data_IF_650887363082
#
_entry.id   IF_650887363082
#
_cell.length_a   1.000
_cell.length_b   1.000
_cell.length_c   1.000
_cell.angle_alpha   90.00
_cell.angle_beta   90.00
_cell.angle_gamma   90.00
#
_symmetry.space_group_name_H-M   'P 1'
#
loop_
_entity.id
_entity.type
_entity.pdbx_description
1 polymer ?
#
# COMPACT_ATOMS: atom_id res chain seq x y z
N UNK A 1 -2.61 25.27 -14.04
CA UNK A 1 -3.23 23.99 -13.23
C UNK A 1 -2.46 23.76 -11.60
N UNK A 2 -3.47 24.42 -10.88
CA UNK A 2 -2.56 24.77 -8.97
C UNK A 2 -3.36 23.59 -8.79
N UNK A 3 -2.73 22.26 -7.91
CA UNK A 3 -3.58 21.44 -7.33
C UNK A 3 -3.09 22.21 -5.75
N UNK A 4 -4.19 22.76 -5.15
CA UNK A 4 -4.23 22.74 -3.92
C UNK A 4 -3.91 21.58 -2.82
N UNK A 5 -2.83 21.43 -2.27
CA UNK A 5 -2.69 20.39 -1.14
C UNK A 5 -3.17 20.98 -0.14
N UNK A 6 -4.85 20.04 0.08
CA UNK A 6 -4.87 20.91 1.56
C UNK A 6 -4.48 19.64 2.80
N UNK A 7 -4.10 20.36 3.81
CA UNK A 7 -3.36 20.07 4.98
C UNK A 7 -4.68 20.09 5.69
N UNK A 8 -5.06 18.48 5.72
CA UNK A 8 -5.80 18.45 7.23
C UNK A 8 -5.43 18.44 8.49
N UNK A 9 -5.12 19.10 9.33
CA UNK A 9 -4.84 18.97 11.08
C UNK A 9 -5.80 19.04 11.82
N UNK A 10 -6.03 17.46 11.80
CA UNK A 10 -6.79 16.89 13.53
C UNK A 10 -5.43 15.75 14.12
N UNK A 11 -5.14 17.03 15.26
CA UNK A 11 -4.67 16.66 16.44
C UNK A 11 -5.31 15.51 17.24
N UNK A 12 -4.50 14.80 17.16
CA UNK A 12 -3.88 14.21 18.41
C UNK A 12 -2.58 13.28 18.38
N UNK A 13 -1.20 13.95 18.56
CA UNK A 13 0.21 13.66 18.87
C UNK A 13 -0.20 12.64 20.56
N UNK A 14 -0.05 11.39 19.99
CA UNK A 14 0.69 10.91 20.94
C UNK A 14 2.24 10.16 20.96
N UNK A 15 3.11 11.40 21.62
CA UNK A 15 4.36 11.01 21.72
C UNK A 15 4.57 10.31 22.53
N UNK A 16 4.72 8.81 22.20
CA UNK A 16 5.12 7.62 23.55
C UNK A 16 6.53 7.98 23.58
N UNK A 17 7.04 8.18 24.96
CA UNK A 17 8.47 8.41 25.16
C UNK A 17 8.30 7.05 25.80
N UNK A 18 10.10 6.54 25.18
CA UNK A 18 9.91 4.89 25.62
C UNK A 18 11.11 5.11 27.21
N UNK A 19 9.97 4.85 27.97
CA UNK A 19 10.48 4.68 29.22
C UNK A 19 10.44 3.61 29.85
N UNK A 20 12.13 2.88 29.94
CA UNK A 20 12.07 1.34 30.66
C UNK A 20 11.17 0.96 31.62
N UNK A 21 10.26 0.27 31.81
CA UNK A 21 9.96 -0.90 32.98
C UNK A 21 8.39 -0.09 33.62
N UNK A 22 7.54 -0.30 32.62
CA UNK A 22 6.21 -1.00 33.05
C UNK A 22 5.39 -1.68 31.96
N UNK A 23 4.49 -2.31 32.12
CA UNK A 23 3.90 -3.06 30.87
C UNK A 23 2.73 -2.32 31.24
N UNK A 24 2.39 -1.54 29.83
CA UNK A 24 1.78 -0.78 29.21
C UNK A 24 0.38 -1.53 28.44
N UNK A 25 -0.74 -1.99 29.01
CA UNK A 25 -1.81 -2.57 27.90
C UNK A 25 -2.46 -1.55 27.04
N UNK A 26 -1.83 -1.48 25.58
CA UNK A 26 -2.63 -0.99 24.68
C UNK A 26 -3.84 -1.49 24.57
N UNK A 27 -5.13 -0.60 24.52
CA UNK A 27 -6.39 -1.16 24.16
C UNK A 27 -6.22 -0.59 22.81
N UNK A 28 -6.04 -1.42 22.05
CA UNK A 28 -6.31 -1.48 20.32
C UNK A 28 -7.97 -1.20 19.87
N UNK A 29 -7.83 0.22 19.78
CA UNK A 29 -9.42 0.44 19.16
C UNK A 29 -9.79 0.35 17.72
N UNK A 30 -10.67 -0.79 17.89
CA UNK A 30 -10.94 -1.39 15.90
C UNK A 30 -11.32 -0.27 15.50
N UNK A 31 -10.63 0.18 14.48
CA UNK A 31 -10.66 0.84 13.29
C UNK A 31 -10.72 -0.12 12.36
N UNK A 32 -12.24 -0.26 11.79
CA UNK A 32 -12.55 -1.18 10.74
C UNK A 32 -12.27 -0.44 9.35
N UNK A 33 -11.70 -0.67 8.47
CA UNK A 33 -11.56 0.24 7.23
C UNK A 33 -13.34 -0.35 6.73
N UNK A 34 -13.71 0.33 6.49
CA UNK A 34 -15.53 0.01 6.36
C UNK A 34 -15.63 -0.56 5.10
N UNK A 35 -14.83 -0.13 4.16
CA UNK A 35 -15.24 -1.24 2.83
C UNK A 35 -14.07 -1.21 1.67
N UNK A 36 -13.74 -2.51 1.95
CA UNK A 36 -12.63 -3.06 0.82
C UNK A 36 -12.42 -2.74 -0.69
N UNK A 37 -11.75 -2.30 -0.91
CA UNK A 37 -11.16 -1.12 -2.11
C UNK A 37 -11.55 -2.49 -3.45
N UNK A 38 -12.38 -1.99 -4.23
CA UNK A 38 -12.37 -2.89 -5.85
C UNK A 38 -11.36 -3.06 -6.51
N UNK A 39 -10.47 -3.81 -6.96
CA UNK A 39 -9.27 -4.31 -7.79
C UNK A 39 -10.04 -3.89 -9.38
N UNK A 40 -9.12 -3.11 -9.82
CA UNK A 40 -9.44 -2.50 -11.42
C UNK A 40 -8.89 -3.83 -11.86
N UNK A 41 -8.99 -3.72 -13.09
CA UNK A 41 -8.31 -4.91 -14.62
C UNK A 41 -6.81 -5.03 -14.38
N UNK A 42 -6.38 -6.25 -14.74
CA UNK A 42 -5.13 -6.43 -14.43
C UNK A 42 -4.70 -6.28 -12.71
N UNK A 43 -5.27 -6.04 -11.67
CA UNK A 43 -5.02 -5.99 -10.45
C UNK A 43 -5.41 -7.36 -9.51
N UNK A 44 -3.91 -7.85 -9.14
CA UNK A 44 -4.62 -8.68 -7.89
C UNK A 44 -4.18 -8.45 -6.73
N UNK A 45 -4.88 -9.49 -5.62
CA UNK A 45 -4.81 -9.14 -4.43
C UNK A 45 -4.27 -10.39 -3.84
N UNK A 46 -3.16 -10.40 -3.16
CA UNK A 46 -2.50 -11.79 -2.48
C UNK A 46 -2.24 -11.28 -1.22
N UNK A 47 -1.91 -12.07 -0.36
CA UNK A 47 -1.31 -11.97 1.46
C UNK A 47 -0.12 -12.79 1.15
N UNK A 48 0.90 -11.84 2.05
CA UNK A 48 2.04 -12.52 2.45
C UNK A 48 1.89 -13.08 3.95
N UNK A 49 2.62 -13.91 4.46
CA UNK A 49 2.23 -14.38 5.44
C UNK A 49 3.48 -14.21 5.90
N UNK A 50 3.72 -13.26 7.32
CA UNK A 50 4.88 -13.10 7.73
C UNK A 50 5.19 -13.84 8.98
N UNK A 51 6.44 -13.67 8.69
CA UNK A 51 6.80 -15.11 10.25
C UNK A 51 6.09 -15.29 12.09
N UNK A 52 5.34 -13.97 12.01
CA UNK A 52 4.71 -13.55 13.07
C UNK A 52 3.40 -14.47 12.73
N UNK A 53 2.97 -15.03 11.71
CA UNK A 53 1.98 -15.59 11.27
C UNK A 53 0.83 -14.65 10.96
N UNK A 54 0.94 -13.07 10.91
CA UNK A 54 -0.29 -12.67 10.40
C UNK A 54 0.25 -12.42 8.54
N UNK A 55 -0.72 -12.02 7.96
CA UNK A 55 -1.40 -11.73 6.79
C UNK A 55 -0.70 -10.66 6.26
N UNK A 56 0.43 -10.51 6.04
CA UNK A 56 0.07 -8.79 4.68
C UNK A 56 -0.89 -8.73 3.68
N UNK A 57 -1.40 -7.87 3.44
CA UNK A 57 -2.24 -8.02 1.45
C UNK A 57 -1.17 -6.99 1.24
N UNK A 58 -1.00 -7.93 -0.13
CA UNK A 58 -0.14 -7.00 -1.28
C UNK A 58 -1.27 -6.60 -2.70
N UNK A 59 -1.35 -5.64 -2.68
CA UNK A 59 -2.34 -5.45 -4.39
C UNK A 59 -1.70 -4.93 -5.45
N UNK A 60 -1.30 -6.16 -6.30
CA UNK A 60 -0.38 -6.12 -7.57
C UNK A 60 -1.07 -5.66 -8.82
N UNK A 61 0.03 -5.16 -9.48
CA UNK A 61 -0.43 -4.80 -10.90
C UNK A 61 0.77 -5.20 -11.87
N UNK A 62 0.93 -6.33 -12.79
CA UNK A 62 2.00 -6.19 -13.87
C UNK A 62 2.05 -5.69 -14.74
N UNK A 63 3.34 -5.59 -15.37
CA UNK A 63 3.77 -4.87 -16.52
C UNK A 63 2.50 -5.26 -17.54
N UNK A 64 2.17 -4.19 -18.31
CA UNK A 64 1.41 -5.04 -19.90
C UNK A 64 2.61 -5.36 -21.08
N UNK A 65 2.73 -6.50 -21.06
CA UNK A 65 3.43 -6.83 -22.35
C UNK A 65 2.68 -6.31 -24.08
N UNK A 66 3.17 -5.08 -24.04
CA UNK A 66 2.53 -4.05 -25.00
C UNK A 66 3.08 -5.12 -26.24
N UNK A 67 2.53 -5.61 -27.04
CA UNK A 67 1.85 -6.63 -28.60
C UNK A 67 3.06 -6.03 -29.42
N UNK A 68 3.54 -4.20 -29.63
CA UNK A 68 4.46 -3.33 -30.61
C UNK A 68 5.42 -2.98 -30.01
N UNK A 69 6.01 -3.39 -28.76
CA UNK A 69 6.90 -2.60 -28.55
C UNK A 69 8.23 -3.56 -28.85
N UNK A 70 9.36 -2.85 -29.53
CA UNK A 70 10.51 -3.75 -30.02
C UNK A 70 11.10 -4.03 -28.06
N UNK A 71 11.22 -5.56 -28.03
CA UNK A 71 11.42 -5.76 -27.10
C UNK A 71 12.91 -5.05 -27.23
N UNK A 72 13.20 -3.97 -26.50
CA UNK A 72 14.26 -3.26 -26.41
C UNK A 72 15.09 -4.46 -25.47
N UNK A 73 15.48 -5.12 -26.34
CA UNK A 73 16.81 -6.35 -25.14
C UNK A 73 17.75 -5.82 -24.15
N UNK A 74 17.82 -4.36 -23.79
CA UNK A 74 18.35 -3.76 -23.16
C UNK A 74 17.49 -2.67 -22.19
N UNK A 75 16.62 -2.43 -21.94
CA UNK A 75 16.25 -2.01 -20.86
C UNK A 75 15.16 -2.68 -19.77
N UNK A 76 16.26 -3.30 -18.65
CA UNK A 76 15.22 -3.35 -18.01
C UNK A 76 14.52 -2.79 -16.86
N UNK A 77 13.21 -3.10 -16.51
CA UNK A 77 12.31 -2.11 -15.73
C UNK A 77 12.02 -2.85 -14.80
N UNK A 78 13.06 -2.24 -13.49
CA UNK A 78 13.03 -2.77 -12.10
C UNK A 78 11.68 -2.38 -11.84
N UNK A 79 10.61 -3.72 -10.92
CA UNK A 79 9.94 -3.86 -9.77
C UNK A 79 10.04 -2.60 -8.56
N UNK A 80 8.37 -1.77 -8.68
CA UNK A 80 8.31 -1.16 -7.92
C UNK A 80 7.69 -1.13 -6.93
N UNK A 81 7.63 -0.95 -5.50
CA UNK A 81 7.49 -1.39 -4.60
C UNK A 81 6.51 0.11 -3.45
N UNK A 82 5.28 0.38 -3.33
CA UNK A 82 4.82 1.19 -2.87
C UNK A 82 3.90 1.18 -1.85
N UNK A 83 4.77 1.77 -0.92
CA UNK A 83 4.50 1.91 0.49
C UNK A 83 3.11 3.30 1.17
N UNK A 84 2.67 2.86 1.99
CA UNK A 84 1.32 4.04 2.27
C UNK A 84 2.29 5.00 3.66
N UNK A 85 1.67 5.91 3.82
CA UNK A 85 1.44 6.78 5.03
C UNK A 85 0.18 6.54 6.07
N UNK A 86 0.50 7.03 6.94
CA UNK A 86 -0.62 6.72 8.23
C UNK A 86 -2.09 7.04 7.18
N UNK A 87 -2.86 6.46 8.17
CA UNK A 87 -4.31 6.62 7.65
C UNK A 87 -5.00 6.22 5.72
N UNK A 88 -3.78 5.45 5.62
CA UNK A 88 -4.14 4.53 4.23
C UNK A 88 -3.32 2.95 4.39
N UNK A 89 -3.84 2.50 2.99
CA UNK A 89 -3.46 1.32 2.41
C UNK A 89 -3.05 1.03 1.31
N UNK A 90 -2.93 -0.14 0.96
CA UNK A 90 -2.59 -0.67 -0.27
C UNK A 90 -3.08 0.49 -1.50
N UNK A 91 -4.39 0.37 -1.40
CA UNK A 91 -5.26 1.22 -2.23
C UNK A 91 -5.07 2.59 -2.52
N UNK A 92 -4.71 3.22 -1.81
CA UNK A 92 -4.38 5.04 -1.71
C UNK A 92 -3.67 4.84 -3.37
N UNK A 93 -2.47 3.88 -3.64
CA UNK A 93 -1.71 3.64 -5.16
C UNK A 93 -2.44 3.18 -6.30
N UNK A 94 -3.60 2.17 -5.94
CA UNK A 94 -4.64 1.22 -6.76
C UNK A 94 -5.02 1.57 -7.52
N UNK A 95 -5.60 3.26 -7.33
CA UNK A 95 -6.49 3.84 -8.39
C UNK A 95 -6.02 3.97 -9.28
N UNK A 96 -4.72 5.09 -9.56
CA UNK A 96 -4.10 5.41 -10.35
C UNK A 96 -2.72 5.33 -10.37
N UNK A 97 -1.75 5.16 -9.52
CA UNK A 97 -0.36 4.90 -9.59
C UNK A 97 0.07 3.69 -10.18
N UNK A 98 -0.64 2.21 -9.90
CA UNK A 98 -0.51 1.18 -10.14
C UNK A 98 -0.66 0.99 -11.99
N UNK A 99 -1.59 1.45 -12.17
CA UNK A 99 -2.00 1.80 -13.77
C UNK A 99 -1.11 2.10 -14.25
N UNK A 100 -0.78 3.33 -13.89
CA UNK A 100 0.39 4.66 -14.61
C UNK A 100 1.72 3.52 -14.82
N UNK A 101 2.29 3.26 -13.51
CA UNK A 101 3.74 2.40 -14.07
C UNK A 101 3.47 1.26 -14.85
N UNK A 102 2.59 0.29 -14.42
CA UNK A 102 2.74 -0.90 -14.96
C UNK A 102 2.35 -0.70 -16.52
N UNK A 103 2.14 0.41 -17.03
CA UNK A 103 1.77 0.88 -18.45
C UNK A 103 3.60 1.08 -19.00
N UNK A 104 4.05 2.24 -17.98
CA UNK A 104 5.51 2.11 -18.32
C UNK A 104 6.29 1.07 -18.08
N UNK A 105 5.95 -0.30 -18.32
CA UNK A 105 6.72 -1.11 -18.45
C UNK A 105 7.25 -1.77 -16.71
N UNK A 106 6.57 -1.20 -15.98
CA UNK A 106 7.12 -1.87 -14.09
C UNK A 106 6.10 -2.70 -13.32
N UNK A 107 6.74 -3.87 -13.12
CA UNK A 107 5.85 -4.59 -12.11
C UNK A 107 5.69 -3.83 -10.87
N UNK A 108 4.29 -3.37 -10.32
CA UNK A 108 3.96 -2.74 -9.56
C UNK A 108 3.17 -3.71 -8.16
N UNK A 109 3.43 -3.33 -6.97
CA UNK A 109 3.36 -3.79 -5.62
C UNK A 109 2.91 -2.93 -4.33
N UNK A 110 1.62 -2.74 -4.20
CA UNK A 110 1.34 -1.66 -3.12
C UNK A 110 1.27 -3.07 -1.68
N UNK A 111 1.55 -2.48 -0.79
CA UNK A 111 1.54 -3.09 0.73
C UNK A 111 0.57 -2.33 1.40
N UNK A 112 -0.01 -3.23 1.98
CA UNK A 112 -0.94 -2.63 2.99
C UNK A 112 0.05 -3.26 4.71
N UNK A 113 -0.08 -2.12 5.48
CA UNK A 113 0.84 -2.27 7.05
C UNK A 113 0.25 -2.87 7.60
N UNK A 114 0.40 -3.90 8.64
CA UNK A 114 -0.44 -4.09 9.75
C UNK A 114 -0.96 -3.54 10.80
N UNK A 115 0.35 -2.51 11.16
CA UNK A 115 -0.40 -1.23 11.96
C UNK A 115 -1.26 0.01 11.49
N UNK A 116 -1.26 0.01 10.49
CA UNK A 116 -2.05 0.90 9.81
C UNK A 116 -3.00 0.86 9.47
N UNK A 117 -3.31 -0.66 9.04
CA UNK A 117 -4.68 -1.21 8.35
C UNK A 117 -4.75 -2.59 8.97
N UNK A 118 -6.21 -2.56 9.72
CA UNK A 118 -6.82 -3.29 10.93
C UNK A 118 -7.63 -4.17 9.91
N UNK A 119 -7.02 -5.20 10.28
CA UNK A 119 -7.94 -6.51 9.77
C UNK A 119 -8.72 -6.17 8.76
N UNK A 120 -7.93 -6.60 7.52
CA UNK A 120 -8.86 -7.31 5.51
C UNK A 120 -8.93 -8.89 6.40
N UNK A 121 -9.56 -9.17 6.75
CA UNK A 121 -9.69 -10.15 7.19
C UNK A 121 -11.18 -11.06 6.26
#
# INVERSE_FOLDING_TARGET
>A
MSMTMGICVSSTFKVCYYNHNKAVTVTAQKMSVRVPYNLKEGQSRIFHKLPSGLNMEVIVQKKKKTRNFVEDENHYHPPLVFVHGSYHAAWCWAQHWLPFFSQSGHDCYALSLLGQVLYIS
#
